data_IF_915548833258
#
_entry.id   IF_915548833258
#
_cell.length_a   1.000
_cell.length_b   1.000
_cell.length_c   1.000
_cell.angle_alpha   90.00
_cell.angle_beta   90.00
_cell.angle_gamma   90.00
#
_symmetry.space_group_name_H-M   'P 1'
#
loop_
_entity.id
_entity.type
_entity.pdbx_description
1 polymer ?
#
# COMPACT_ATOMS: atom_id res chain seq x y z
N UNK A 1 -55.16 -25.67 -31.69
CA UNK A 1 -54.51 -26.34 -30.91
C UNK A 1 -53.11 -25.60 -31.06
N UNK A 2 -52.85 -24.54 -30.24
CA UNK A 2 -52.40 -23.92 -29.19
C UNK A 2 -50.93 -24.19 -29.81
N UNK A 3 -50.27 -23.40 -30.34
CA UNK A 3 -48.65 -23.18 -30.59
C UNK A 3 -48.54 -21.98 -29.53
N UNK A 4 -47.34 -22.99 -28.50
CA UNK A 4 -46.39 -21.70 -27.31
C UNK A 4 -45.31 -21.20 -28.24
N UNK A 5 -45.54 -20.01 -28.43
CA UNK A 5 -44.60 -19.00 -28.83
C UNK A 5 -43.30 -19.02 -27.81
N UNK A 6 -42.40 -20.09 -27.66
CA UNK A 6 -41.45 -19.28 -26.58
C UNK A 6 -40.21 -18.16 -27.17
N UNK A 7 -40.54 -17.20 -26.57
CA UNK A 7 -39.95 -16.28 -26.53
C UNK A 7 -38.76 -16.14 -25.64
N UNK A 8 -37.76 -16.58 -25.88
CA UNK A 8 -36.73 -16.69 -25.04
C UNK A 8 -35.92 -15.20 -25.59
N UNK A 9 -36.21 -14.58 -24.46
CA UNK A 9 -35.42 -12.61 -24.23
C UNK A 9 -34.04 -13.39 -23.68
N UNK A 10 -33.29 -13.44 -24.25
CA UNK A 10 -32.07 -13.32 -23.43
C UNK A 10 -31.46 -12.36 -22.88
N UNK A 11 -31.39 -11.80 -21.45
CA UNK A 11 -31.05 -10.62 -20.76
C UNK A 11 -29.71 -10.68 -20.47
N UNK A 12 -28.93 -10.34 -21.54
CA UNK A 12 -27.33 -10.21 -21.56
C UNK A 12 -27.35 -9.06 -20.08
N UNK A 13 -27.76 -9.60 -18.80
CA UNK A 13 -27.06 -8.42 -17.86
C UNK A 13 -25.74 -8.58 -17.96
N UNK A 14 -25.48 -7.09 -18.35
CA UNK A 14 -24.16 -6.34 -18.21
C UNK A 14 -23.84 -6.44 -16.62
N UNK A 15 -22.94 -7.39 -16.30
CA UNK A 15 -22.56 -7.51 -15.12
C UNK A 15 -21.26 -6.50 -14.87
N UNK A 16 -21.74 -5.13 -14.80
CA UNK A 16 -21.23 -4.39 -15.10
C UNK A 16 -19.83 -4.70 -13.54
N UNK A 17 -18.68 -5.17 -13.54
CA UNK A 17 -17.33 -5.55 -12.63
C UNK A 17 -17.02 -4.12 -11.87
N UNK A 18 -18.55 -3.80 -11.35
CA UNK A 18 -18.44 -2.94 -9.92
C UNK A 18 -17.25 -3.63 -9.22
N UNK A 19 -15.75 -2.62 -9.28
CA UNK A 19 -15.02 -2.78 -8.43
C UNK A 19 -15.55 -2.25 -7.09
N UNK A 20 -15.79 -3.34 -6.06
CA UNK A 20 -16.06 -2.81 -4.52
C UNK A 20 -15.23 -1.27 -4.58
N UNK A 21 -16.22 0.39 -4.90
CA UNK A 21 -15.47 1.16 -4.03
C UNK A 21 -15.60 1.04 -2.72
N UNK A 22 -14.49 1.48 -2.47
CA UNK A 22 -14.39 1.46 -0.65
C UNK A 22 -14.71 2.79 -0.33
N UNK A 23 -16.36 3.08 -0.20
CA UNK A 23 -17.04 3.89 0.19
C UNK A 23 -17.25 4.17 1.59
N UNK A 24 -16.63 2.98 2.62
CA UNK A 24 -16.88 2.40 4.32
C UNK A 24 -15.40 2.30 4.79
N UNK A 25 -14.23 3.56 4.01
CA UNK A 25 -13.46 3.15 4.78
C UNK A 25 -12.92 3.77 6.59
N UNK A 26 -14.55 4.36 6.81
CA UNK A 26 -14.75 5.04 8.05
C UNK A 26 -14.41 4.10 9.42
N UNK A 27 -14.72 4.43 10.20
CA UNK A 27 -14.54 3.59 11.71
C UNK A 27 -13.30 3.31 12.03
N UNK A 28 -13.63 2.10 12.97
CA UNK A 28 -12.31 0.94 13.17
C UNK A 28 -11.64 0.44 12.46
N UNK A 29 -10.42 0.76 12.08
CA UNK A 29 -9.35 -0.02 11.59
C UNK A 29 -8.08 -0.56 12.25
N UNK A 30 -7.11 -1.08 11.74
CA UNK A 30 -5.39 -1.22 12.18
C UNK A 30 -5.00 -0.70 11.33
N UNK A 31 -4.04 0.08 12.02
CA UNK A 31 -2.72 0.61 11.85
C UNK A 31 -1.68 -0.08 11.86
N UNK A 32 -1.02 -0.82 10.81
CA UNK A 32 -0.13 -1.25 11.00
C UNK A 32 1.24 -0.62 10.68
N UNK A 33 2.23 -0.56 11.69
CA UNK A 33 3.97 -0.19 11.36
C UNK A 33 4.95 -0.49 10.88
N UNK A 34 5.71 -0.63 9.75
CA UNK A 34 6.69 -1.87 9.42
C UNK A 34 7.80 -0.96 9.80
N UNK A 35 8.80 -1.58 10.71
CA UNK A 35 10.40 -0.27 10.99
C UNK A 35 11.04 -1.10 10.44
N UNK A 36 11.85 -0.69 9.41
CA UNK A 36 13.36 -1.65 8.96
C UNK A 36 14.26 -0.68 8.40
N UNK A 37 15.20 -1.07 7.71
CA UNK A 37 16.32 -0.17 7.37
C UNK A 37 16.10 0.07 6.12
N UNK A 38 17.01 1.88 5.84
CA UNK A 38 17.12 2.29 4.70
C UNK A 38 17.85 1.20 3.41
N UNK A 39 18.93 0.35 4.13
CA UNK A 39 19.32 -1.01 3.42
C UNK A 39 19.11 -2.24 3.23
N UNK A 40 18.00 -2.46 3.78
CA UNK A 40 17.39 -3.58 3.53
C UNK A 40 17.04 -3.41 2.34
N UNK A 41 17.17 -5.20 1.52
CA UNK A 41 17.02 -5.27 0.44
C UNK A 41 16.01 -6.73 -0.11
N UNK A 42 15.40 -6.66 -0.92
CA UNK A 42 14.36 -7.79 -1.49
C UNK A 42 14.64 -8.24 -2.46
N UNK A 43 15.25 -8.91 -2.92
CA UNK A 43 15.96 -9.56 -4.78
C UNK A 43 16.68 -7.92 -5.06
N UNK A 44 17.09 -7.20 -4.69
CA UNK A 44 17.97 -6.79 -5.19
C UNK A 44 17.41 -4.98 -4.92
N UNK A 45 16.46 -4.98 -4.62
CA UNK A 45 15.38 -3.57 -4.88
C UNK A 45 15.36 -3.30 -3.18
N UNK A 46 14.99 -1.79 -3.26
CA UNK A 46 15.25 -1.40 -1.93
C UNK A 46 13.99 -2.22 -0.97
N UNK A 47 13.79 -2.94 0.20
CA UNK A 47 13.01 -3.44 0.72
C UNK A 47 11.24 -2.67 0.68
N UNK A 48 11.56 -1.29 0.88
CA UNK A 48 10.41 -0.52 1.43
C UNK A 48 9.77 -0.13 0.48
N UNK A 49 10.52 -0.26 -0.77
CA UNK A 49 9.79 -0.31 -2.21
C UNK A 49 9.20 -1.33 -2.51
N UNK A 50 9.43 -2.46 -2.26
CA UNK A 50 9.04 -3.82 -2.65
C UNK A 50 8.04 -4.23 -1.80
N UNK A 51 7.85 -3.36 -0.53
CA UNK A 51 6.35 -3.69 0.30
C UNK A 51 5.33 -2.67 0.04
N UNK A 52 5.77 -1.50 -0.74
CA UNK A 52 4.82 -0.76 -1.45
C UNK A 52 4.25 -1.44 -2.50
N UNK A 53 4.59 -1.67 -3.65
CA UNK A 53 4.32 -3.00 -4.49
C UNK A 53 3.39 -3.76 -3.90
N UNK A 54 4.14 -4.68 -2.86
CA UNK A 54 3.46 -5.51 -2.67
C UNK A 54 1.72 -5.39 -2.07
N UNK A 55 1.59 -3.95 -1.18
CA UNK A 55 0.20 -3.38 -0.73
C UNK A 55 -0.76 -2.94 -2.01
N UNK A 56 -0.19 -2.39 -3.14
CA UNK A 56 -0.68 -1.99 -3.96
C UNK A 56 -1.21 -2.98 -5.01
N UNK A 57 -0.08 -4.16 -5.03
CA UNK A 57 -1.02 -5.16 -5.93
C UNK A 57 -2.04 -5.96 -4.93
N UNK A 58 -1.85 -5.76 -3.42
CA UNK A 58 -2.72 -6.67 -3.06
C UNK A 58 -4.10 -5.81 -2.55
N UNK A 59 -4.12 -4.71 -3.53
CA UNK A 59 -5.31 -3.73 -3.42
C UNK A 59 -5.53 -2.79 -2.04
N UNK A 60 -4.37 -2.92 -0.95
CA UNK A 60 -4.90 -2.12 -0.14
C UNK A 60 -5.06 -0.48 -0.42
N UNK A 61 -5.52 0.41 0.53
CA UNK A 61 -6.43 1.73 0.36
C UNK A 61 -5.04 2.82 0.18
N UNK A 62 -3.82 2.20 1.18
CA UNK A 62 -2.73 2.90 0.77
C UNK A 62 -1.81 3.05 1.81
N UNK A 63 -0.51 3.18 1.19
CA UNK A 63 0.58 3.28 2.39
C UNK A 63 1.83 4.06 2.43
N UNK A 64 2.25 4.51 3.67
CA UNK A 64 2.92 6.08 3.91
C UNK A 64 4.37 5.64 3.80
N UNK A 65 5.39 6.04 4.02
CA UNK A 65 6.46 5.52 3.88
C UNK A 65 7.13 7.02 4.58
N UNK A 66 7.78 7.00 5.53
CA UNK A 66 8.54 7.67 6.72
C UNK A 66 9.84 7.47 6.85
N UNK A 67 10.94 8.27 5.98
CA UNK A 67 12.12 8.07 6.31
C UNK A 67 12.63 8.84 7.97
N UNK A 68 13.40 8.17 8.97
CA UNK A 68 13.66 8.33 9.99
C UNK A 68 15.18 9.40 10.03
N UNK A 69 15.56 10.70 10.51
CA UNK A 69 16.57 11.34 10.91
C UNK A 69 17.36 10.58 11.46
N UNK A 70 17.16 9.90 12.44
CA UNK A 70 18.35 9.12 13.43
C UNK A 70 17.50 7.85 14.01
N UNK A 71 18.13 7.13 14.64
CA UNK A 71 17.57 6.21 14.92
C UNK A 71 18.65 4.70 14.84
N UNK A 72 18.35 3.54 15.40
CA UNK A 72 19.08 2.35 15.78
C UNK A 72 18.40 0.80 16.21
N UNK A 73 18.50 -0.28 15.77
CA UNK A 73 17.64 -1.14 15.65
C UNK A 73 18.82 -2.29 16.48
N UNK A 74 17.79 -3.40 16.34
CA UNK A 74 18.61 -4.82 17.28
C UNK A 74 20.20 -4.81 16.44
N UNK A 75 20.15 -4.63 15.26
CA UNK A 75 21.31 -5.06 14.16
C UNK A 75 22.60 -3.89 14.52
N UNK A 76 22.20 -2.90 15.04
CA UNK A 76 23.26 -1.39 14.80
C UNK A 76 23.78 -2.20 16.20
N UNK A 77 25.41 -2.85 15.69
CA UNK A 77 26.47 -2.40 16.36
C UNK A 77 27.29 -1.46 16.82
N UNK A 78 26.78 -1.52 17.91
CA UNK A 78 27.33 0.43 18.82
C UNK A 78 28.91 0.34 18.49
N UNK A 79 29.60 0.33 17.62
CA UNK A 79 31.33 0.96 17.79
C UNK A 79 31.13 1.85 18.71
N UNK A 80 31.84 1.82 19.71
CA UNK A 80 32.31 3.18 20.81
C UNK A 80 33.12 4.45 20.51
N UNK A 81 33.65 4.09 19.18
CA UNK A 81 34.57 5.20 18.90
C UNK A 81 34.43 6.06 17.71
N UNK A 82 33.16 5.96 16.87
CA UNK A 82 32.63 6.59 15.95
C UNK A 82 31.06 7.03 16.34
N UNK A 83 31.02 7.47 17.04
CA UNK A 83 29.68 8.37 17.55
C UNK A 83 29.00 9.24 16.73
N UNK A 84 29.76 9.69 15.79
CA UNK A 84 29.69 10.47 14.80
C UNK A 84 29.52 10.17 13.28
N UNK A 85 29.46 9.04 13.16
CA UNK A 85 29.00 8.78 11.89
C UNK A 85 27.88 7.97 12.26
N UNK A 86 26.78 9.44 11.90
CA UNK A 86 25.05 8.58 11.92
C UNK A 86 25.26 7.55 10.96
N UNK A 87 24.62 6.25 11.77
CA UNK A 87 24.56 5.13 10.58
C UNK A 87 24.23 5.75 9.19
N UNK A 88 24.69 4.74 8.91
CA UNK A 88 24.23 5.05 6.73
C UNK A 88 23.38 4.49 6.31
N UNK A 89 22.47 3.83 7.29
CA UNK A 89 21.15 3.09 7.38
C UNK A 89 20.25 4.01 8.26
N UNK A 90 19.18 4.64 7.38
CA UNK A 90 18.16 5.17 8.28
C UNK A 90 17.25 4.20 8.34
N UNK A 91 16.52 4.45 9.48
CA UNK A 91 14.54 3.91 9.50
C UNK A 91 13.82 4.32 8.97
N UNK A 92 13.20 3.56 8.13
CA UNK A 92 12.26 3.33 7.64
C UNK A 92 10.93 2.72 8.12
N UNK A 93 10.38 4.06 8.00
CA UNK A 93 8.85 3.35 8.85
C UNK A 93 7.82 3.60 7.40
N UNK A 94 7.01 2.40 7.39
CA UNK A 94 5.76 2.50 6.65
C UNK A 94 4.67 2.13 7.41
N UNK A 95 3.71 2.96 7.21
CA UNK A 95 2.62 3.12 7.37
C UNK A 95 1.04 2.62 6.81
N UNK A 96 0.15 1.58 7.22
CA UNK A 96 -0.85 1.18 6.26
C UNK A 96 -1.78 1.33 6.91
N UNK A 97 -3.01 1.65 6.94
CA UNK A 97 -4.42 1.85 7.60
C UNK A 97 -5.50 0.60 6.78
N UNK A 98 -5.50 0.26 7.49
CA UNK A 98 -6.69 -1.21 6.93
C UNK A 98 -7.58 -1.96 8.03
N UNK A 99 -8.50 -2.48 7.49
CA UNK A 99 -9.00 -3.78 7.87
C UNK A 99 -8.31 -4.65 8.58
N UNK A 100 -8.77 -5.48 9.49
CA UNK A 100 -7.99 -6.14 10.55
C UNK A 100 -7.76 -7.69 9.41
N UNK A 101 -8.64 -7.97 8.47
CA UNK A 101 -8.61 -9.39 7.92
C UNK A 101 -7.74 -9.11 6.51
N UNK A 102 -7.69 -7.65 6.32
CA UNK A 102 -6.63 -7.31 4.94
C UNK A 102 -5.63 -7.68 5.32
N UNK A 103 -5.12 -6.64 6.43
CA UNK A 103 -3.77 -6.97 6.95
C UNK A 103 -3.09 -8.27 7.57
N UNK A 104 -3.82 -9.15 7.89
CA UNK A 104 -3.98 -11.14 8.50
C UNK A 104 -3.46 -11.46 6.92
N UNK A 105 -4.15 -11.28 5.72
CA UNK A 105 -3.76 -12.02 4.77
C UNK A 105 -2.28 -11.25 3.80
N UNK A 106 -1.96 -10.29 4.25
CA UNK A 106 -0.61 -9.61 4.13
C UNK A 106 0.32 -10.56 4.67
N UNK A 107 -0.25 -10.56 6.03
CA UNK A 107 1.30 -10.98 7.22
C UNK A 107 2.19 -12.18 6.47
N UNK A 108 1.61 -13.17 5.91
CA UNK A 108 2.61 -14.47 5.43
C UNK A 108 3.42 -13.91 4.73
N UNK A 109 3.42 -12.85 3.12
CA UNK A 109 4.25 -12.52 2.35
C UNK A 109 5.10 -11.03 3.23
N UNK A 110 4.77 -10.64 4.38
CA UNK A 110 5.61 -9.74 4.90
C UNK A 110 6.92 -10.55 6.18
N UNK A 111 6.05 -12.03 6.12
CA UNK A 111 6.97 -12.86 6.94
C UNK A 111 8.39 -13.14 5.68
N UNK A 112 7.75 -13.47 4.57
CA UNK A 112 8.53 -14.12 3.29
C UNK A 112 10.04 -12.93 3.20
N UNK A 113 9.33 -11.23 3.11
CA UNK A 113 9.86 -10.52 2.93
C UNK A 113 10.81 -9.48 3.51
N UNK A 114 10.61 -10.20 4.87
CA UNK A 114 11.44 -9.10 6.24
C UNK A 114 12.23 -10.03 6.64
N UNK A 115 13.32 -9.80 6.25
CA UNK A 115 14.45 -10.65 6.89
C UNK A 115 15.06 -10.41 8.40
N UNK A 116 14.65 -8.94 8.82
CA UNK A 116 14.88 -8.07 9.85
C UNK A 116 14.28 -6.79 10.18
N UNK A 117 13.35 -6.32 11.44
CA UNK A 117 12.86 -5.50 11.89
C UNK A 117 11.67 -5.82 12.55
N UNK A 118 11.04 -4.54 12.61
CA UNK A 118 9.19 -4.68 13.71
C UNK A 118 8.31 -4.48 12.74
N UNK A 119 6.94 -5.31 13.52
CA UNK A 119 5.84 -4.79 13.17
C UNK A 119 4.87 -4.45 14.00
N UNK A 120 4.28 -3.62 14.30
CA UNK A 120 3.55 -3.22 14.87
C UNK A 120 1.69 -3.21 14.68
N UNK A 121 1.41 -3.41 15.29
CA UNK A 121 -0.33 -3.22 15.16
C UNK A 121 -1.19 -2.18 16.13
N UNK A 122 -1.98 -1.26 16.07
CA UNK A 122 -2.93 -0.39 17.02
C UNK A 122 -3.79 -0.43 16.16
N UNK A 123 -5.35 0.02 17.33
CA UNK A 123 -6.53 0.57 16.45
C UNK A 123 -6.38 1.96 16.37
N UNK A 124 -7.21 1.98 15.08
CA UNK A 124 -7.11 3.67 14.39
C UNK A 124 -8.83 3.56 14.24
N UNK A 125 -8.83 4.87 14.45
CA UNK A 125 -10.26 5.30 14.40
C UNK A 125 -10.22 6.42 12.89
N UNK A 126 -10.52 5.57 11.95
CA UNK A 126 -10.54 6.53 10.95
C UNK A 126 -12.21 7.27 11.00
N UNK A 127 -11.65 9.04 10.52
CA UNK A 127 -12.75 9.99 10.86
C UNK A 127 -12.96 10.08 9.50
N UNK A 128 -12.61 10.14 8.23
CA UNK A 128 -12.71 10.86 6.57
C UNK A 128 -11.80 10.36 5.88
N UNK A 129 -11.91 9.04 4.87
CA UNK A 129 -11.42 8.93 3.77
C UNK A 129 -11.98 8.88 2.36
N UNK A 130 -11.73 9.93 1.73
CA UNK A 130 -11.56 9.95 0.21
C UNK A 130 -10.32 10.04 -0.64
N UNK A 131 -11.27 8.70 -1.58
CA UNK A 131 -10.32 8.38 -2.48
C UNK A 131 -10.18 9.47 -3.74
N UNK A 132 -8.59 9.87 -4.17
CA UNK A 132 -8.63 10.59 -4.77
C UNK A 132 -9.56 10.97 -6.26
N UNK A 133 -9.93 11.19 -7.18
CA UNK A 133 -10.48 11.51 -8.28
C UNK A 133 -9.35 10.51 -9.04
N UNK A 134 -8.78 9.37 -9.86
CA UNK A 134 -8.06 8.75 -10.82
C UNK A 134 -8.29 9.73 -11.64
N UNK A 135 -9.77 9.87 -12.66
CA UNK A 135 -9.97 10.74 -13.48
C UNK A 135 -9.22 11.58 -13.82
N UNK A 136 -9.20 13.07 -12.71
CA UNK A 136 -8.43 14.29 -12.62
C UNK A 136 -6.87 14.01 -12.59
N UNK A 137 -6.32 13.21 -11.99
CA UNK A 137 -5.01 12.94 -11.99
C UNK A 137 -4.49 12.29 -13.57
N UNK A 138 -5.20 11.77 -14.26
CA UNK A 138 -5.20 11.01 -15.29
C UNK A 138 -5.26 12.31 -16.87
N UNK A 139 -6.07 13.23 -16.12
CA UNK A 139 -6.29 14.51 -17.48
C UNK A 139 -5.32 15.42 -16.92
N UNK A 140 -4.76 15.40 -16.18
CA UNK A 140 -3.36 16.40 -15.65
C UNK A 140 -2.15 15.65 -16.25
N UNK A 141 -1.79 14.53 -15.60
CA UNK A 141 -0.84 13.60 -16.72
C UNK A 141 -0.88 14.02 -18.37
N UNK A 142 -1.65 13.93 -18.95
CA UNK A 142 -2.28 14.09 -20.16
C UNK A 142 -1.77 15.34 -20.54
N UNK A 143 -2.29 16.07 -19.99
CA UNK A 143 -1.68 18.10 -20.24
C UNK A 143 -0.29 18.07 -19.85
N UNK A 144 -0.17 17.80 -19.14
CA UNK A 144 1.61 17.74 -18.85
C UNK A 144 2.48 17.33 -19.96
N UNK A 145 2.35 16.18 -20.44
CA UNK A 145 2.58 15.48 -21.39
C UNK A 145 2.25 16.06 -22.75
N UNK A 146 1.55 16.62 -22.85
CA UNK A 146 1.11 17.61 -24.10
C UNK A 146 1.78 18.09 -24.36
N UNK A 147 2.17 19.45 -23.28
CA UNK A 147 2.67 20.52 -23.38
C UNK A 147 4.31 20.52 -23.57
N UNK A 148 4.82 19.41 -23.48
CA UNK A 148 5.83 18.91 -23.63
C UNK A 148 6.87 18.46 -24.97
N UNK A 149 5.75 18.24 -25.92
CA UNK A 149 5.01 17.87 -27.15
C UNK A 149 5.40 18.39 -28.28
N UNK A 150 5.35 20.47 -27.89
CA UNK A 150 5.95 21.31 -28.34
C UNK A 150 6.40 22.36 -28.83
N UNK A 151 7.56 21.79 -27.84
CA UNK A 151 9.19 22.46 -27.77
C UNK A 151 9.64 21.44 -28.71
#
# INVERSE_FOLDING_TARGET
>A
MDVFELHSQSTIRNASLEVPMPHRFKGERTLMRIFIGESDRHHGKPLYEALVELFRSKGLAGATVLRGVSGFGASSTVHTEKVLRLSLDLPIVIEVIETEDAIQKILPDLDQMIGGGLITMERARVVMYRPGNARASQAERHRIEGLEAEE
#
